data_IF_540372605776
#
_entry.id   IF_540372605776
#
_cell.length_a   1.000
_cell.length_b   1.000
_cell.length_c   1.000
_cell.angle_alpha   90.00
_cell.angle_beta   90.00
_cell.angle_gamma   90.00
#
_symmetry.space_group_name_H-M   'P 1'
#
loop_
_entity.id
_entity.type
_entity.pdbx_description
1 polymer ?
#
# COMPACT_ATOMS: atom_id res chain seq x y z
N UNK A 1 -10.67 -19.81 -28.11
CA UNK A 1 -10.63 -19.47 -29.56
C UNK A 1 -10.41 -19.05 -30.27
N UNK A 2 -9.53 -18.12 -30.36
CA UNK A 2 -8.59 -17.64 -31.03
C UNK A 2 -7.76 -18.07 -32.34
N UNK A 3 -7.34 -19.46 -31.46
CA UNK A 3 -6.36 -20.28 -32.16
C UNK A 3 -6.88 -20.44 -33.60
N UNK A 4 -8.04 -20.99 -34.06
CA UNK A 4 -8.60 -21.50 -34.87
C UNK A 4 -8.60 -20.56 -36.00
N UNK A 5 -9.30 -18.88 -35.87
CA UNK A 5 -9.24 -18.10 -36.86
C UNK A 5 -7.82 -17.61 -37.60
N UNK A 6 -6.81 -17.54 -36.38
CA UNK A 6 -5.43 -17.42 -37.32
C UNK A 6 -4.88 -18.86 -38.27
N UNK A 7 -4.97 -19.83 -37.76
CA UNK A 7 -4.92 -21.21 -38.29
C UNK A 7 -5.33 -21.35 -39.79
N UNK A 8 -6.83 -20.92 -40.05
CA UNK A 8 -7.61 -20.76 -41.21
C UNK A 8 -6.97 -19.26 -42.24
N UNK A 9 -6.55 -18.12 -41.85
CA UNK A 9 -5.77 -17.34 -42.71
C UNK A 9 -4.92 -17.34 -43.05
N UNK A 10 -3.83 -19.02 -41.93
CA UNK A 10 -2.58 -19.02 -43.01
C UNK A 10 -2.66 -20.39 -43.66
N UNK A 11 -3.47 -21.18 -43.82
CA UNK A 11 -4.20 -21.82 -44.70
C UNK A 11 -4.58 -21.73 -45.80
N UNK A 12 -5.39 -20.75 -45.88
CA UNK A 12 -5.52 -20.09 -47.20
C UNK A 12 -4.66 -19.10 -48.00
N UNK A 13 -3.69 -18.20 -47.12
CA UNK A 13 -2.57 -17.92 -47.90
C UNK A 13 -0.97 -19.18 -48.76
N UNK A 14 -1.26 -19.91 -48.07
CA UNK A 14 -0.49 -20.66 -48.95
C UNK A 14 -0.54 -21.67 -49.93
N UNK A 15 -1.84 -21.34 -50.64
CA UNK A 15 -2.38 -22.07 -52.01
C UNK A 15 -2.42 -21.45 -53.29
N UNK A 16 -2.10 -20.56 -53.64
CA UNK A 16 -2.07 -19.39 -54.55
C UNK A 16 -1.30 -19.39 -55.59
N UNK A 17 -0.01 -20.11 -55.16
CA UNK A 17 1.25 -20.17 -56.79
C UNK A 17 1.52 -19.59 -57.11
N UNK A 18 1.61 -18.14 -57.53
CA UNK A 18 1.92 -17.02 -58.45
C UNK A 18 3.09 -15.71 -57.94
N UNK A 19 4.05 -14.99 -58.50
CA UNK A 19 4.78 -14.77 -57.77
C UNK A 19 4.27 -12.96 -57.26
N UNK A 20 3.06 -12.67 -58.39
CA UNK A 20 1.82 -11.35 -57.50
C UNK A 20 1.47 -12.05 -56.16
N UNK A 21 1.01 -13.29 -56.35
CA UNK A 21 0.30 -13.78 -54.93
C UNK A 21 1.91 -13.43 -53.94
N UNK A 22 2.88 -13.62 -53.94
CA UNK A 22 3.96 -13.72 -53.48
C UNK A 22 4.06 -11.95 -52.53
N UNK A 23 3.88 -11.27 -53.40
CA UNK A 23 3.85 -9.86 -53.03
C UNK A 23 2.66 -9.58 -52.02
N UNK A 24 1.16 -10.05 -52.60
CA UNK A 24 -0.10 -9.69 -51.66
C UNK A 24 -0.10 -10.83 -50.32
N UNK A 25 0.60 -11.66 -50.32
CA UNK A 25 1.19 -12.72 -49.40
C UNK A 25 1.83 -12.19 -47.93
N UNK A 26 3.07 -11.02 -48.60
CA UNK A 26 3.91 -10.64 -47.90
C UNK A 26 3.51 -9.20 -47.39
N UNK A 27 2.46 -8.60 -48.40
CA UNK A 27 1.71 -7.41 -47.28
C UNK A 27 0.51 -8.52 -46.26
N UNK A 28 0.09 -8.93 -46.80
CA UNK A 28 -0.99 -9.80 -45.47
C UNK A 28 -0.37 -10.24 -44.38
N UNK A 29 0.93 -10.60 -44.12
CA UNK A 29 1.96 -11.35 -42.99
C UNK A 29 2.23 -9.91 -42.40
N UNK A 30 2.37 -8.72 -43.28
CA UNK A 30 2.66 -7.08 -42.39
C UNK A 30 1.47 -6.95 -41.89
N UNK A 31 0.42 -6.91 -42.55
CA UNK A 31 -0.86 -6.81 -41.65
C UNK A 31 -1.13 -7.58 -40.73
N UNK A 32 -0.79 -8.69 -40.51
CA UNK A 32 -1.16 -9.10 -39.62
C UNK A 32 -0.21 -9.33 -38.36
N UNK A 33 0.68 -9.28 -38.64
CA UNK A 33 1.81 -8.63 -37.55
C UNK A 33 1.74 -7.27 -37.29
N UNK A 34 1.35 -6.19 -38.07
CA UNK A 34 0.51 -4.74 -37.61
C UNK A 34 -0.31 -5.20 -36.45
N UNK A 35 -1.09 -5.94 -36.72
CA UNK A 35 -2.59 -6.17 -35.93
C UNK A 35 -2.16 -6.65 -34.72
N UNK A 36 -1.06 -7.74 -34.68
CA UNK A 36 -1.24 -8.18 -33.80
C UNK A 36 0.10 -7.21 -32.88
N UNK A 37 0.87 -6.90 -33.03
CA UNK A 37 1.92 -5.94 -32.69
C UNK A 37 0.79 -4.79 -31.76
N UNK A 38 -0.09 -4.51 -32.66
CA UNK A 38 -1.04 -3.13 -32.70
C UNK A 38 -2.11 -3.94 -31.04
N UNK A 39 -2.59 -5.21 -30.52
CA UNK A 39 -2.91 -5.73 -30.11
C UNK A 39 -2.25 -5.75 -28.41
N UNK A 40 -1.45 -6.22 -28.75
CA UNK A 40 0.15 -6.40 -27.76
C UNK A 40 0.12 -5.14 -26.79
N UNK A 41 0.36 -3.67 -27.91
CA UNK A 41 0.77 -2.30 -27.53
C UNK A 41 -0.39 -2.19 -26.56
N UNK A 42 -1.93 -2.26 -26.98
CA UNK A 42 -2.97 -2.07 -26.33
C UNK A 42 -3.35 -2.95 -24.96
N UNK A 43 -2.89 -3.80 -24.93
CA UNK A 43 -2.53 -4.94 -23.81
C UNK A 43 -1.65 -4.73 -23.16
N UNK A 44 -0.54 -4.03 -23.57
CA UNK A 44 0.45 -3.74 -22.39
C UNK A 44 0.41 -2.52 -22.10
N UNK A 45 -0.43 -1.30 -22.48
CA UNK A 45 -1.12 0.14 -21.81
C UNK A 45 -2.06 -0.72 -21.28
N UNK A 46 -3.01 -1.62 -21.30
CA UNK A 46 -3.85 -1.53 -20.40
C UNK A 46 -3.60 -1.85 -19.13
N UNK A 47 -2.17 -3.32 -19.01
CA UNK A 47 -1.41 -3.81 -18.06
C UNK A 47 -0.80 -2.54 -17.74
N UNK A 48 -0.09 -1.61 -17.99
CA UNK A 48 0.63 -0.78 -17.29
C UNK A 48 -0.14 0.60 -16.96
N UNK A 49 -1.20 1.16 -17.05
CA UNK A 49 -2.06 1.91 -16.90
C UNK A 49 -3.53 1.57 -15.97
N UNK A 50 -2.50 0.80 -15.16
CA UNK A 50 -2.66 0.66 -13.33
C UNK A 50 -4.42 0.54 -13.63
N UNK A 51 -4.49 -1.31 -13.35
CA UNK A 51 -5.46 -1.33 -11.92
C UNK A 51 -4.99 -0.66 -10.72
N UNK A 52 -5.73 0.33 -10.16
CA UNK A 52 -5.59 0.86 -8.69
C UNK A 52 -6.57 -0.07 -8.57
N UNK A 53 -6.02 -0.51 -6.59
CA UNK A 53 -7.18 -1.36 -6.27
C UNK A 53 -8.27 -1.13 -6.57
N UNK A 54 -9.66 -2.19 -6.80
CA UNK A 54 -10.65 -1.79 -6.66
C UNK A 54 -11.24 -0.89 -5.43
N UNK A 55 -11.55 0.57 -6.20
CA UNK A 55 -12.12 1.32 -5.51
C UNK A 55 -12.94 1.04 -4.30
N UNK A 56 -13.50 -0.16 -4.21
CA UNK A 56 -14.59 -0.69 -3.01
C UNK A 56 -13.97 -1.29 -1.96
N UNK A 57 -12.31 -1.90 -2.36
CA UNK A 57 -11.23 -2.21 -1.82
C UNK A 57 -10.47 -1.19 -0.90
N UNK A 58 -9.94 0.08 -1.53
CA UNK A 58 -9.15 0.78 -0.62
C UNK A 58 -10.60 1.63 -0.20
N UNK A 59 -11.89 2.01 -0.33
CA UNK A 59 -12.56 2.39 0.59
C UNK A 59 -12.74 1.59 1.47
N UNK A 60 -13.03 -0.10 1.63
CA UNK A 60 -12.74 -0.77 2.89
C UNK A 60 -11.85 -0.88 3.86
N UNK A 61 -10.40 -0.54 3.39
CA UNK A 61 -9.28 -0.54 3.91
C UNK A 61 -9.12 1.08 4.71
N UNK A 62 -9.90 2.08 3.93
CA UNK A 62 -9.94 3.21 4.68
C UNK A 62 -10.80 3.36 5.77
N UNK A 63 -11.73 2.58 5.70
CA UNK A 63 -12.98 2.09 7.12
C UNK A 63 -12.42 1.72 7.63
N UNK A 64 -11.99 1.01 7.67
CA UNK A 64 -11.07 -0.54 8.59
C UNK A 64 -10.06 0.82 9.56
N UNK A 65 -9.37 1.10 8.94
CA UNK A 65 -8.55 2.49 9.61
C UNK A 65 -9.37 3.42 10.34
N UNK A 66 -10.14 3.79 10.01
CA UNK A 66 -11.04 4.83 10.68
C UNK A 66 -11.65 4.14 11.35
N UNK A 67 -11.59 2.73 12.07
CA UNK A 67 -13.22 2.64 12.99
C UNK A 67 -11.84 2.51 14.31
N UNK A 68 -10.65 2.33 14.34
CA UNK A 68 -9.28 2.05 15.11
C UNK A 68 -9.16 3.44 15.92
N UNK A 69 -9.03 3.44 17.13
CA UNK A 69 -9.44 4.52 18.24
C UNK A 69 -7.90 4.89 18.40
N UNK A 70 -6.87 4.65 17.67
CA UNK A 70 -5.96 5.10 17.64
C UNK A 70 -5.67 6.29 16.16
N UNK A 71 -6.60 6.10 15.30
CA UNK A 71 -6.57 6.89 14.03
C UNK A 71 -7.21 7.61 14.38
N UNK A 72 -6.40 9.25 13.92
CA UNK A 72 -7.62 10.48 14.06
C UNK A 72 -8.06 10.81 12.44
N UNK A 73 -7.67 10.57 11.31
CA UNK A 73 -7.13 10.69 10.05
C UNK A 73 -6.81 10.04 8.88
N UNK A 74 -6.79 10.08 7.95
CA UNK A 74 -6.34 8.93 6.92
C UNK A 74 -6.02 10.11 5.32
N UNK A 75 -4.85 10.45 5.27
CA UNK A 75 -4.45 11.02 4.20
C UNK A 75 -3.79 10.85 2.89
N UNK A 76 -3.10 11.18 1.84
CA UNK A 76 -2.42 10.76 0.97
C UNK A 76 -2.52 9.19 0.72
N UNK A 77 -3.34 8.93 -0.02
CA UNK A 77 -3.99 7.25 -0.03
C UNK A 77 -3.94 7.16 -1.30
N UNK A 78 -2.33 5.96 -1.80
CA UNK A 78 -2.02 5.92 -2.81
C UNK A 78 -2.21 4.44 -2.85
N UNK A 79 -2.47 4.09 -4.19
CA UNK A 79 -2.56 2.31 -4.65
C UNK A 79 -1.94 2.13 -5.89
N UNK A 80 -1.24 1.37 -6.00
CA UNK A 80 -0.59 0.59 -7.30
C UNK A 80 -0.74 -0.75 -7.38
N UNK A 81 -1.62 -1.77 -8.61
CA UNK A 81 -1.83 -3.01 -8.44
C UNK A 81 0.01 -3.01 -9.12
N UNK A 82 0.15 -4.20 -8.51
CA UNK A 82 1.95 -4.46 -8.79
C UNK A 82 1.64 -6.00 -10.08
N UNK A 83 0.74 -6.66 -9.91
CA UNK A 83 0.43 -7.55 -10.47
C UNK A 83 -1.23 -8.35 -10.17
N UNK A 84 -1.47 -9.85 -10.69
CA UNK A 84 -2.46 -10.35 -10.96
C UNK A 84 -3.24 -10.21 -9.94
N UNK A 85 -4.08 -9.76 -9.14
CA UNK A 85 -4.71 -9.79 -7.57
C UNK A 85 -3.79 -9.03 -6.76
N UNK A 86 -2.63 -8.42 -6.61
CA UNK A 86 -1.60 -7.72 -5.55
C UNK A 86 -1.55 -6.81 -5.86
N UNK A 87 -1.63 -5.84 -4.56
CA UNK A 87 -1.81 -4.67 -4.73
C UNK A 87 -0.58 -4.14 -3.86
N UNK A 88 -0.30 -3.16 -4.05
CA UNK A 88 0.25 -2.19 -2.89
C UNK A 88 -0.34 -0.64 -1.83
N UNK A 89 -0.38 -0.61 -1.11
CA UNK A 89 -1.25 0.39 -0.36
C UNK A 89 -0.73 1.58 0.39
N UNK A 90 -0.32 2.51 0.17
CA UNK A 90 0.34 3.69 0.96
C UNK A 90 -0.30 4.74 1.48
N UNK A 91 -0.64 5.17 3.02
CA UNK A 91 -1.33 6.19 3.21
C UNK A 91 -0.65 6.72 4.54
N UNK A 92 -1.01 8.17 4.57
CA UNK A 92 -0.39 8.89 5.64
C UNK A 92 -1.52 9.07 6.76
N UNK A 93 -1.49 8.59 7.97
CA UNK A 93 -2.29 8.20 8.93
C UNK A 93 -2.05 9.69 10.24
N UNK A 94 -2.75 10.14 10.24
CA UNK A 94 -2.69 11.04 11.63
C UNK A 94 -3.10 10.24 12.76
N UNK A 95 -2.20 10.46 14.20
CA UNK A 95 -2.72 9.31 15.33
C UNK A 95 -3.12 10.02 16.29
N UNK A 96 -3.83 9.30 17.19
CA UNK A 96 -4.32 10.21 18.29
C UNK A 96 -3.47 10.10 19.29
N UNK A 97 -2.72 11.57 19.71
CA UNK A 97 -1.55 10.90 20.91
C UNK A 97 -1.85 10.36 21.99
N UNK A 98 -3.47 10.87 22.69
CA UNK A 98 -3.78 10.37 24.02
C UNK A 98 -4.19 9.25 24.09
N UNK A 99 -4.65 8.31 22.67
CA UNK A 99 -4.60 7.19 22.90
C UNK A 99 -3.68 6.28 22.99
N UNK A 100 -2.57 6.58 22.27
CA UNK A 100 -1.00 5.96 22.48
C UNK A 100 -0.70 6.36 23.62
N UNK A 101 -0.65 7.39 24.49
CA UNK A 101 -0.48 7.75 25.44
C UNK A 101 -1.47 7.11 26.69
N UNK A 102 -2.89 6.76 26.64
CA UNK A 102 -3.16 5.66 27.27
C UNK A 102 -2.58 3.72 27.46
N UNK A 103 -2.40 3.64 26.06
CA UNK A 103 -1.52 2.36 25.97
C UNK A 103 -0.24 2.53 26.64
N UNK A 104 0.28 3.73 26.23
CA UNK A 104 1.76 3.74 27.65
C UNK A 104 1.44 3.93 28.67
N UNK A 105 0.96 4.43 29.25
CA UNK A 105 0.28 3.75 31.20
C UNK A 105 0.27 2.50 31.06
N UNK A 106 -0.74 1.75 30.17
CA UNK A 106 -1.34 0.41 30.78
C UNK A 106 0.02 -0.76 30.40
N UNK A 107 0.93 0.19 29.54
CA UNK A 107 2.21 -1.13 29.64
C UNK A 107 3.31 -1.46 30.71
N UNK A 108 3.53 -2.30 31.24
CA UNK A 108 4.55 -2.35 32.18
C UNK A 108 4.24 -1.65 33.19
N UNK A 109 5.89 -0.97 33.63
CA UNK A 109 5.40 0.06 35.03
C UNK A 109 5.52 1.74 35.13
N UNK A 110 5.12 1.67 33.30
CA UNK A 110 5.09 2.90 33.24
C UNK A 110 4.08 3.98 33.73
N UNK A 111 2.95 3.58 34.15
CA UNK A 111 2.36 4.74 35.15
C UNK A 111 3.01 4.70 36.36
N UNK A 112 3.89 4.17 36.90
CA UNK A 112 4.78 4.36 38.27
C UNK A 112 6.06 5.53 37.82
N UNK A 113 6.47 4.86 37.10
CA UNK A 113 7.15 5.65 35.97
C UNK A 113 6.85 7.35 35.87
N UNK A 114 5.18 7.64 36.01
CA UNK A 114 5.40 8.72 35.32
C UNK A 114 5.21 9.29 36.43
N UNK A 115 4.24 8.58 37.84
CA UNK A 115 3.99 9.26 38.83
C UNK A 115 5.15 9.86 39.40
N UNK A 116 6.51 8.80 39.35
CA UNK A 116 7.94 9.32 40.26
C UNK A 116 7.76 10.52 39.75
N UNK A 117 8.04 10.92 38.39
CA UNK A 117 8.73 12.27 37.93
C UNK A 117 8.04 13.30 38.38
N UNK A 118 6.22 13.26 38.83
CA UNK A 118 5.68 14.06 39.38
C UNK A 118 6.00 14.13 40.97
N UNK A 119 6.34 13.34 41.28
CA UNK A 119 6.93 13.15 43.27
C UNK A 119 7.75 14.06 42.76
N UNK A 120 8.93 13.41 42.03
CA UNK A 120 10.52 14.49 42.25
C UNK A 120 10.49 15.70 41.90
N UNK A 121 10.09 16.20 40.70
CA UNK A 121 9.31 17.54 40.45
C UNK A 121 9.01 18.14 41.29
N UNK A 122 8.11 17.50 42.10
CA UNK A 122 7.55 18.47 43.71
C UNK A 122 8.88 18.62 44.98
N UNK A 123 9.93 17.63 45.17
CA UNK A 123 10.73 18.06 45.83
C UNK A 123 11.52 18.93 46.04
N UNK A 124 12.07 19.58 44.79
CA UNK A 124 13.54 20.58 44.88
C UNK A 124 13.53 21.00 43.84
N UNK A 125 14.07 22.12 43.65
CA UNK A 125 14.83 22.45 41.87
C UNK A 125 15.87 21.84 41.42
N UNK A 126 16.64 20.81 42.33
CA UNK A 126 17.39 19.91 41.45
C UNK A 126 16.98 18.62 41.21
N UNK A 127 16.12 17.75 42.11
CA UNK A 127 15.43 16.59 41.98
C UNK A 127 14.67 16.92 40.32
N UNK A 128 13.95 18.43 40.32
CA UNK A 128 12.52 18.82 39.05
C UNK A 128 13.81 18.14 38.15
N UNK A 129 15.22 18.51 38.17
CA UNK A 129 16.28 18.11 36.94
C UNK A 129 16.12 16.80 36.49
N UNK A 130 16.23 15.73 37.47
CA UNK A 130 16.03 13.83 37.35
C UNK A 130 14.26 14.02 36.54
N UNK A 131 13.53 14.66 37.23
CA UNK A 131 12.14 14.16 36.83
C UNK A 131 12.05 14.79 34.70
N UNK A 132 12.67 15.83 34.83
CA UNK A 132 12.80 15.88 33.86
C UNK A 132 13.32 14.84 32.52
N UNK A 133 14.60 14.54 33.25
CA UNK A 133 15.09 13.76 32.32
C UNK A 133 14.73 12.51 32.00
N UNK A 134 14.12 11.90 33.20
CA UNK A 134 12.93 10.93 33.19
C UNK A 134 11.47 11.24 32.10
N UNK A 135 11.27 12.46 32.12
CA UNK A 135 10.24 12.80 31.07
C UNK A 135 10.75 13.00 29.52
N UNK A 136 11.76 13.34 29.44
CA UNK A 136 12.41 13.09 28.11
C UNK A 136 12.34 11.32 27.88
N UNK A 137 13.38 10.98 28.58
CA UNK A 137 13.19 9.74 27.92
C UNK A 137 12.03 8.81 27.70
N UNK A 138 10.49 8.90 28.21
CA UNK A 138 9.30 8.95 28.37
C UNK A 138 9.14 9.14 26.71
N UNK A 139 9.15 10.30 26.56
CA UNK A 139 8.95 10.84 25.20
C UNK A 139 9.78 10.42 24.20
N UNK A 140 10.91 9.72 24.04
CA UNK A 140 11.37 8.80 23.40
C UNK A 140 10.86 7.90 22.96
N UNK A 141 9.98 7.01 24.08
CA UNK A 141 9.26 5.83 23.85
C UNK A 141 7.88 5.92 23.50
N UNK A 142 7.40 7.26 23.54
CA UNK A 142 6.08 7.36 22.48
C UNK A 142 6.64 7.33 20.63
N UNK A 143 7.58 7.34 20.78
CA UNK A 143 8.38 6.75 19.14
C UNK A 143 8.21 5.35 18.77
N UNK A 144 8.53 4.69 19.95
CA UNK A 144 8.43 3.26 19.76
C UNK A 144 7.18 2.62 19.76
N UNK A 145 6.15 3.66 20.32
CA UNK A 145 4.85 3.34 20.58
C UNK A 145 3.92 3.39 19.28
N UNK A 146 4.34 4.34 18.60
CA UNK A 146 3.97 4.39 17.53
C UNK A 146 4.54 3.78 16.53
N UNK A 147 5.72 3.58 16.27
CA UNK A 147 6.35 1.96 15.78
C UNK A 147 5.79 1.04 15.42
N UNK A 148 5.31 0.89 16.78
CA UNK A 148 4.63 -0.71 17.24
C UNK A 148 2.82 -0.47 16.64
N UNK A 149 2.27 0.31 16.63
CA UNK A 149 1.18 0.87 16.28
C UNK A 149 0.79 0.75 15.23
N UNK A 150 2.00 1.03 13.94
CA UNK A 150 2.01 1.26 12.62
C UNK A 150 2.05 -0.49 12.07
N UNK A 151 3.20 -0.49 12.83
CA UNK A 151 3.04 -2.59 12.59
C UNK A 151 1.53 -3.25 13.05
N UNK A 152 1.43 -2.81 14.05
CA UNK A 152 -0.03 -3.58 14.11
C UNK A 152 -1.32 -2.87 13.14
N UNK A 153 -1.44 -2.23 12.79
CA UNK A 153 -2.48 -1.56 11.80
C UNK A 153 -1.68 -2.35 10.49
N UNK A 154 -0.47 -2.33 9.84
CA UNK A 154 0.03 -2.69 8.47
C UNK A 154 -0.61 -3.96 8.50
N UNK A 155 0.06 -5.05 10.11
CA UNK A 155 -0.78 -6.44 10.10
C UNK A 155 -2.24 -6.73 10.09
N UNK A 156 -2.85 -5.53 10.66
CA UNK A 156 -4.50 -5.65 10.43
C UNK A 156 -4.88 -5.46 8.88
N UNK A 157 -3.91 -4.89 7.86
CA UNK A 157 -4.98 -4.33 6.92
C UNK A 157 -4.36 -5.88 5.81
N UNK A 158 -3.09 -6.45 6.24
CA UNK A 158 -2.55 -7.34 5.44
C UNK A 158 -3.64 -8.66 5.63
N UNK A 159 -4.43 -8.53 6.90
CA UNK A 159 -4.77 -9.83 7.72
C UNK A 159 -6.43 -9.59 6.69
N UNK A 160 -7.03 -8.30 6.90
CA UNK A 160 -8.18 -8.80 6.24
C UNK A 160 -8.51 -8.27 4.96
N UNK A 161 -7.22 -7.71 4.53
CA UNK A 161 -7.57 -7.28 2.99
C UNK A 161 -6.14 -8.27 2.13
N UNK A 162 -6.39 -9.44 2.12
CA UNK A 162 -4.83 -10.28 1.79
C UNK A 162 -4.42 -10.02 0.44
N UNK A 163 -5.20 -9.12 -0.28
CA UNK A 163 -4.15 -8.64 -1.64
C UNK A 163 -3.85 -7.68 -1.70
N UNK A 164 -3.86 -7.19 -0.59
CA UNK A 164 -3.00 -5.96 -0.15
C UNK A 164 -1.65 -6.26 0.34
N UNK A 165 -0.63 -6.88 -0.51
CA UNK A 165 0.75 -7.49 -0.19
C UNK A 165 1.88 -6.71 0.36
N UNK A 166 2.02 -5.01 -0.12
CA UNK A 166 2.69 -4.28 0.42
C UNK A 166 1.77 -3.41 1.06
N UNK A 167 1.87 -3.24 2.59
CA UNK A 167 1.09 -1.82 3.08
C UNK A 167 2.26 -1.01 3.55
N UNK A 168 2.17 0.14 3.52
CA UNK A 168 2.89 1.14 4.02
C UNK A 168 2.51 2.12 4.90
N UNK A 169 2.29 2.28 5.68
CA UNK A 169 1.85 3.77 6.63
C UNK A 169 2.80 4.19 7.33
N UNK A 170 2.35 5.74 6.76
CA UNK A 170 3.62 6.77 7.02
C UNK A 170 2.57 7.89 8.40
N UNK A 171 3.58 8.11 9.22
CA UNK A 171 2.41 8.72 10.14
C UNK A 171 2.54 10.17 9.30
N UNK A 172 1.41 10.77 9.53
CA UNK A 172 1.42 12.33 9.13
C UNK A 172 2.14 13.09 10.16
N UNK A 173 2.57 13.81 9.22
CA UNK A 173 3.75 14.98 9.73
C UNK A 173 3.32 15.91 10.38
N UNK A 174 3.64 16.54 12.02
CA UNK A 174 2.55 17.85 12.62
C UNK A 174 3.02 18.83 11.81
#
# INVERSE_FOLDING_TARGET
GGSAVAMSCLGLCILTGNAAYDAFGSIGIGLSLGAVSCILIAKNRRLLLGRSMDSEQLAGVRQLLMRERSVLAVHDIKSVAIGPGIARFKAEVAFNPTVLGLVYLQTGNNQAELLRCFQLASVSPEAAIEAQTLFLAINELYGVLLSAEIDRLEALIRTEFPAVKHVDIEPDGI
#
